data_IF_019689532612
#
_entry.id   IF_019689532612
#
_cell.length_a   1.000
_cell.length_b   1.000
_cell.length_c   1.000
_cell.angle_alpha   90.00
_cell.angle_beta   90.00
_cell.angle_gamma   90.00
#
_symmetry.space_group_name_H-M   'P 1'
#
loop_
_entity.id
_entity.type
_entity.pdbx_description
1 polymer ?
#
# COMPACT_ATOMS: atom_id res chain seq x y z
N UNK A 1 -0.99 8.75 -17.57
CA UNK A 1 -1.77 7.33 -17.50
C UNK A 1 -2.58 7.72 -16.50
N UNK A 2 -3.94 7.32 -16.74
CA UNK A 2 -5.44 7.52 -15.78
C UNK A 2 -5.33 7.22 -14.46
N UNK A 3 -5.43 8.25 -13.57
CA UNK A 3 -5.42 8.13 -12.02
C UNK A 3 -6.73 7.11 -12.00
N UNK A 4 -7.94 7.03 -12.35
CA UNK A 4 -8.99 6.62 -12.16
C UNK A 4 -9.24 4.90 -12.39
N UNK A 5 -7.91 4.86 -13.42
CA UNK A 5 -7.75 3.14 -13.56
C UNK A 5 -7.29 2.40 -12.73
N UNK A 6 -7.98 1.06 -12.33
CA UNK A 6 -7.93 0.06 -11.46
C UNK A 6 -6.64 -0.91 -11.88
N UNK A 7 -6.10 -1.02 -11.34
CA UNK A 7 -4.56 -1.82 -11.18
C UNK A 7 -5.42 -3.31 -10.17
N UNK A 8 -4.77 -4.33 -10.58
CA UNK A 8 -4.82 -5.56 -9.17
C UNK A 8 -3.17 -5.72 -8.84
N UNK A 9 -2.95 -5.78 -7.70
CA UNK A 9 -1.57 -6.34 -6.92
C UNK A 9 -2.26 -7.74 -6.21
N UNK A 10 -1.65 -8.96 -6.08
CA UNK A 10 -1.82 -9.84 -4.96
C UNK A 10 -0.89 -9.33 -3.62
N UNK A 11 -1.89 -9.20 -2.37
CA UNK A 11 -1.46 -9.27 -1.46
C UNK A 11 -1.33 -10.39 -0.37
N UNK A 12 -0.33 -10.03 0.48
CA UNK A 12 -0.37 -11.13 1.82
C UNK A 12 -2.33 -11.04 2.27
N UNK A 13 -2.75 -12.37 2.65
CA UNK A 13 -4.53 -12.32 3.13
C UNK A 13 -4.10 -11.87 4.98
N UNK A 14 -2.96 -11.70 5.66
CA UNK A 14 -2.20 -10.94 6.34
C UNK A 14 -2.38 -9.73 6.51
N UNK A 15 -1.84 -9.44 5.51
CA UNK A 15 -1.28 -7.69 5.46
C UNK A 15 -2.98 -7.16 5.27
N UNK A 16 -3.43 -7.56 3.76
CA UNK A 16 -4.98 -7.24 3.47
C UNK A 16 -5.70 -7.28 4.92
N UNK A 17 -5.74 -8.38 5.96
CA UNK A 17 -6.50 -7.98 6.99
C UNK A 17 -6.13 -6.97 8.02
N UNK A 18 -5.00 -6.83 8.30
CA UNK A 18 -4.42 -5.39 8.66
C UNK A 18 -4.62 -4.33 8.39
N UNK A 19 -4.69 -4.27 7.19
CA UNK A 19 -5.26 -2.87 6.07
C UNK A 19 -6.56 -2.71 6.51
N UNK A 20 -7.55 -3.71 6.93
CA UNK A 20 -8.93 -3.79 6.44
C UNK A 20 -9.41 -3.52 7.99
N UNK A 21 -8.41 -3.81 9.20
CA UNK A 21 -8.79 -3.12 10.39
C UNK A 21 -8.47 -2.16 10.62
N UNK A 22 -7.75 -1.51 10.14
CA UNK A 22 -7.00 -0.47 10.51
C UNK A 22 -8.06 1.06 9.26
N UNK A 23 -8.39 0.44 8.23
CA UNK A 23 -9.36 0.82 7.37
C UNK A 23 -10.76 1.01 8.22
N UNK A 24 -11.36 0.09 9.10
CA UNK A 24 -12.34 -0.48 9.58
C UNK A 24 -12.41 0.79 11.11
N UNK A 25 -11.25 0.77 11.87
CA UNK A 25 -11.23 1.36 12.70
C UNK A 25 -11.31 3.22 12.78
N UNK A 26 -10.70 3.63 11.39
CA UNK A 26 -10.93 4.83 10.76
C UNK A 26 -11.80 5.33 10.02
N UNK A 27 -12.97 4.59 10.10
CA UNK A 27 -14.31 4.62 8.81
C UNK A 27 -13.54 5.18 7.44
N UNK A 28 -12.34 4.50 7.07
CA UNK A 28 -11.96 4.30 5.60
C UNK A 28 -12.54 3.47 4.81
N UNK A 29 -12.34 3.37 3.51
CA UNK A 29 -12.26 2.55 2.40
C UNK A 29 -11.15 1.56 2.26
N UNK A 30 -11.16 0.21 2.43
CA UNK A 30 -9.90 -0.58 2.37
C UNK A 30 -9.05 0.00 1.10
N UNK A 31 -8.93 0.55 -0.29
CA UNK A 31 -8.82 0.61 -0.90
C UNK A 31 -7.89 2.38 -1.06
N UNK A 32 -8.77 3.02 -0.49
CA UNK A 32 -8.45 4.34 0.15
C UNK A 32 -7.22 4.39 1.09
N UNK A 33 -7.10 3.28 1.97
CA UNK A 33 -6.09 3.33 3.06
C UNK A 33 -4.96 2.47 2.24
N UNK A 34 -5.34 1.61 1.59
CA UNK A 34 -4.10 0.56 0.45
C UNK A 34 -3.38 1.69 -0.43
N UNK A 35 -3.96 2.50 -0.94
CA UNK A 35 -3.95 3.37 -2.02
C UNK A 35 -2.74 4.33 -1.33
N UNK A 36 -3.08 5.16 -0.45
CA UNK A 36 -2.32 5.60 0.38
C UNK A 36 -1.13 5.26 1.18
N UNK A 37 -1.13 4.55 1.29
CA UNK A 37 0.24 3.95 2.30
C UNK A 37 1.52 3.23 0.89
N UNK A 38 0.39 2.88 0.02
CA UNK A 38 1.41 2.55 -1.39
C UNK A 38 2.06 4.12 -2.06
N UNK A 39 1.40 5.27 -1.89
CA UNK A 39 1.90 6.07 -2.13
C UNK A 39 2.93 7.03 -1.80
N UNK A 40 2.69 6.75 -0.36
CA UNK A 40 3.52 7.12 0.73
C UNK A 40 5.09 7.05 0.91
N UNK A 41 4.83 5.66 0.65
CA UNK A 41 6.38 4.84 0.55
C UNK A 41 6.95 5.19 -1.21
N UNK A 42 6.30 5.16 -2.25
CA UNK A 42 6.98 5.55 -3.44
C UNK A 42 7.16 6.75 -3.16
N UNK A 43 6.68 7.86 -2.78
CA UNK A 43 7.49 9.30 -3.00
C UNK A 43 8.28 9.59 -1.76
N UNK A 44 8.41 8.66 -0.92
CA UNK A 44 9.56 8.70 -0.05
C UNK A 44 10.82 7.87 -0.92
N UNK A 45 11.74 8.59 -1.53
CA UNK A 45 12.87 7.76 -2.08
C UNK A 45 13.95 7.02 -1.16
N UNK A 46 14.26 7.43 -0.30
CA UNK A 46 15.38 6.40 0.44
C UNK A 46 14.40 5.36 1.44
N UNK A 47 13.03 5.51 1.81
CA UNK A 47 12.33 4.60 1.90
C UNK A 47 12.21 3.64 0.77
N UNK A 48 11.64 4.09 -0.13
CA UNK A 48 11.42 2.71 -1.40
C UNK A 48 12.98 2.14 -1.79
N UNK A 49 14.12 2.85 -1.82
CA UNK A 49 15.44 2.25 -1.76
C UNK A 49 16.10 1.48 -1.01
N UNK A 50 15.53 1.75 0.46
CA UNK A 50 16.12 0.89 1.66
C UNK A 50 15.33 -0.36 1.51
N UNK A 51 14.01 -0.48 1.13
CA UNK A 51 12.80 -1.67 0.77
C UNK A 51 13.26 -2.46 -0.29
N UNK A 52 13.63 -1.70 -1.25
CA UNK A 52 14.16 -2.64 -2.75
C UNK A 52 15.52 -3.38 -2.14
N UNK A 53 16.67 -2.72 -1.81
CA UNK A 53 17.84 -3.28 -1.41
C UNK A 53 17.67 -4.26 -0.33
N UNK A 54 16.79 -4.22 0.41
CA UNK A 54 16.55 -5.17 1.57
C UNK A 54 15.91 -6.51 0.77
N UNK A 55 15.04 -6.49 -0.35
CA UNK A 55 14.08 -7.53 -0.88
C UNK A 55 14.88 -8.10 -1.97
N UNK A 56 15.96 -7.86 -2.66
CA UNK A 56 17.15 -8.00 -3.50
C UNK A 56 18.06 -8.86 -2.37
N UNK A 57 18.41 -8.39 -1.22
CA UNK A 57 19.71 -9.58 -0.37
C UNK A 57 18.94 -10.75 -0.07
#
# INVERSE_FOLDING_TARGET
MDKNRRAVIEIQADLHQQIRKLAILNDLKIYVLANAIIEDVLNDQEKTAALIKRLKL
#
